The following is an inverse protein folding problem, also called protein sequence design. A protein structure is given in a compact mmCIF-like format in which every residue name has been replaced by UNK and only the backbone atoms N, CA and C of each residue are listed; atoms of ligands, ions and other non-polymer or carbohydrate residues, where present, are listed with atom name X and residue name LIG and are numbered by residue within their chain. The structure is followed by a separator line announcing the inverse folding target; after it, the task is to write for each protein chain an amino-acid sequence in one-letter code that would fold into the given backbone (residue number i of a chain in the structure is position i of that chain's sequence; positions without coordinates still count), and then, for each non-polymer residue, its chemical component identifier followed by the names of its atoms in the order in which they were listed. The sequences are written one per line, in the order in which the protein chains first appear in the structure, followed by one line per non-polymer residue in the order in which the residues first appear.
data_IF_369201289397
#
_entry.id   IF_369201289397
#
_cell.length_a   1.000
_cell.length_b   1.000
_cell.length_c   1.000
_cell.angle_alpha   90.00
_cell.angle_beta   90.00
_cell.angle_gamma   90.00
#
_symmetry.space_group_name_H-M   'P 1'
#
loop_
_entity.id
_entity.type
_entity.pdbx_description
1 polymer ?
#
# COMPACT_ATOMS: atom_id res chain seq x y z
N UNK A 1 18.51 11.56 -20.82
CA UNK A 1 17.91 11.15 -19.59
C UNK A 1 17.28 9.78 -19.57
N UNK A 2 17.53 9.52 -18.17
CA UNK A 2 17.04 7.73 -18.22
C UNK A 2 17.12 7.34 -16.55
N UNK A 3 16.40 7.78 -15.99
CA UNK A 3 15.88 6.79 -14.74
C UNK A 3 14.52 6.33 -15.03
N UNK A 4 14.55 5.07 -15.79
CA UNK A 4 13.18 3.78 -15.88
C UNK A 4 13.85 3.12 -15.61
N UNK A 5 12.85 2.08 -14.21
CA UNK A 5 13.39 1.27 -14.22
C UNK A 5 11.83 0.50 -13.84
N UNK A 6 11.68 -1.19 -14.12
CA UNK A 6 10.02 -1.76 -13.74
C UNK A 6 11.35 -3.29 -13.04
N UNK A 7 10.58 -3.60 -11.90
CA UNK A 7 10.72 -4.42 -11.05
C UNK A 7 9.05 -5.33 -10.87
N UNK A 8 9.62 -6.86 -10.63
CA UNK A 8 8.65 -7.56 -10.66
C UNK A 8 9.01 -8.87 -9.85
N UNK A 9 7.96 -9.04 -8.81
CA UNK A 9 7.86 -10.09 -8.05
C UNK A 9 6.72 -10.87 -8.06
N UNK A 10 6.61 -12.22 -7.88
CA UNK A 10 5.68 -13.20 -7.55
C UNK A 10 5.71 -13.62 -6.07
N UNK A 11 4.70 -13.98 -5.25
CA UNK A 11 5.05 -14.23 -3.86
C UNK A 11 3.90 -15.10 -4.18
N UNK A 12 3.52 -16.46 -3.32
CA UNK A 12 2.43 -17.36 -2.85
C UNK A 12 1.89 -16.51 -1.98
N UNK A 13 0.24 -16.50 -1.99
CA UNK A 13 -0.46 -16.20 -1.34
C UNK A 13 -1.42 -17.39 -1.07
N UNK A 14 -1.42 -17.52 0.32
CA UNK A 14 -2.42 -18.78 1.01
C UNK A 14 -3.78 -18.19 0.74
N UNK A 15 -3.83 -16.32 1.30
CA UNK A 15 -5.45 -16.20 1.23
C UNK A 15 -6.19 -16.09 0.44
N UNK A 16 -7.46 -16.33 0.31
CA UNK A 16 -8.47 -16.45 -0.93
C UNK A 16 -8.15 -15.12 -2.05
N UNK A 17 -7.92 -15.12 -2.86
CA UNK A 17 -7.48 -13.18 -3.89
C UNK A 17 -8.23 -12.71 -3.75
N UNK A 18 -10.11 -12.84 -3.83
CA UNK A 18 -10.53 -11.90 -3.76
C UNK A 18 -10.72 -10.94 -2.15
N UNK A 19 -10.11 -11.85 -0.86
CA UNK A 19 -10.02 -11.28 0.32
C UNK A 19 -8.92 -10.65 0.22
N UNK A 20 -7.80 -10.78 0.04
CA UNK A 20 -6.76 -10.24 -0.06
C UNK A 20 -6.74 -8.85 -1.06
N UNK A 21 -7.35 -8.96 -1.83
CA UNK A 21 -7.76 -7.81 -3.22
C UNK A 21 -8.86 -7.03 -2.55
N UNK A 22 -9.79 -7.34 -1.54
CA UNK A 22 -10.79 -6.65 -0.63
C UNK A 22 -10.24 -5.35 0.07
N UNK A 23 -9.01 -6.37 1.02
CA UNK A 23 -8.36 -5.66 1.83
C UNK A 23 -7.35 -4.76 1.84
N UNK A 24 -6.49 -4.81 0.23
CA UNK A 24 -5.28 -4.24 -0.23
C UNK A 24 -6.36 -2.89 -0.89
N UNK A 25 -7.14 -3.22 -1.66
CA UNK A 25 -8.00 -2.24 -2.44
C UNK A 25 -9.09 -1.78 -1.85
N UNK A 26 -9.75 -2.30 -1.05
CA UNK A 26 -11.12 -1.51 -0.56
C UNK A 26 -11.12 -0.87 0.95
N UNK A 27 -10.08 -1.41 1.58
CA UNK A 27 -9.84 -1.46 2.95
C UNK A 27 -8.46 -0.95 3.98
N UNK A 28 -7.64 -0.04 3.37
CA UNK A 28 -6.18 -0.27 3.43
C UNK A 28 -5.72 0.31 4.85
N UNK A 29 -6.97 0.87 5.63
CA UNK A 29 -6.71 1.02 6.97
C UNK A 29 -6.17 -0.08 8.04
N UNK A 30 -6.87 -1.29 7.46
CA UNK A 30 -7.00 -2.31 8.01
C UNK A 30 -5.29 -2.76 8.04
N UNK A 31 -4.34 -2.60 7.16
CA UNK A 31 -2.91 -2.92 6.99
C UNK A 31 -2.30 -2.46 8.14
N UNK A 32 -2.73 -1.79 9.06
CA UNK A 32 -2.26 -0.85 10.32
C UNK A 32 -2.23 -1.80 11.14
N UNK A 33 -3.26 -2.69 11.46
CA UNK A 33 -3.35 -3.45 12.76
C UNK A 33 -3.21 -5.09 11.96
N UNK A 34 -2.99 -5.23 11.00
CA UNK A 34 -1.95 -6.45 10.16
C UNK A 34 -1.07 -6.42 10.47
N UNK A 35 -0.03 -5.98 10.21
CA UNK A 35 1.20 -5.94 10.70
C UNK A 35 1.94 -4.59 11.11
N UNK A 36 1.39 -4.08 12.44
CA UNK A 36 1.89 -2.80 13.02
C UNK A 36 3.62 -2.69 13.16
N UNK A 37 4.21 -3.58 12.92
CA UNK A 37 5.91 -3.64 12.48
C UNK A 37 6.37 -3.26 11.50
N UNK A 38 5.66 -3.51 10.35
CA UNK A 38 5.89 -2.97 9.16
C UNK A 38 5.04 -1.46 8.27
N UNK A 39 3.63 -1.83 8.49
CA UNK A 39 2.97 -0.33 8.51
C UNK A 39 2.66 -0.05 9.76
N UNK A 40 2.63 1.30 10.28
CA UNK A 40 1.99 2.09 11.18
C UNK A 40 0.89 3.03 11.51
N UNK A 41 0.25 3.35 10.25
CA UNK A 41 -0.42 4.25 9.82
C UNK A 41 -0.74 4.27 8.09
N UNK A 42 -2.28 4.18 8.10
CA UNK A 42 -2.89 4.60 6.92
C UNK A 42 -3.61 5.32 6.89
N UNK A 43 -3.46 6.55 5.89
CA UNK A 43 -4.79 7.72 6.00
C UNK A 43 -5.28 8.01 4.80
N UNK A 44 -6.35 8.22 4.74
CA UNK A 44 -6.69 8.69 3.46
C UNK A 44 -6.96 10.20 2.97
N UNK A 45 -5.98 10.85 2.06
CA UNK A 45 -5.96 11.93 1.95
C UNK A 45 -7.02 12.79 0.89
N UNK A 46 -7.27 11.87 0.06
CA UNK A 46 -8.00 12.32 -0.99
C UNK A 46 -9.03 11.47 -1.63
N UNK A 47 -10.23 11.70 -1.54
CA UNK A 47 -11.13 10.39 -2.61
C UNK A 47 -11.61 9.88 -1.55
N UNK A 48 -12.19 8.50 -1.65
CA UNK A 48 -12.84 7.61 -0.81
C UNK A 48 -12.07 6.21 -1.28
N UNK A 49 -11.80 5.54 0.02
CA UNK A 49 -11.37 4.14 -0.05
C UNK A 49 -12.36 3.35 -1.01
N UNK A 50 -10.70 2.73 -1.33
CA UNK A 50 -11.67 1.98 -2.66
C UNK A 50 -11.79 2.16 -3.91
N UNK A 51 -11.74 3.93 -4.31
CA UNK A 51 -12.14 4.38 -5.35
C UNK A 51 -11.07 4.69 -5.92
N UNK A 52 -11.02 4.55 -7.33
CA UNK A 52 -10.05 5.03 -8.53
C UNK A 52 -9.93 6.58 -7.97
N UNK A 53 -8.89 7.41 -8.32
CA UNK A 53 -8.71 8.61 -7.43
C UNK A 53 -8.29 8.65 -5.94
N UNK A 54 -8.39 7.90 -5.15
CA UNK A 54 -8.26 8.06 -4.04
C UNK A 54 -6.36 7.80 -3.88
N UNK A 55 -6.31 9.00 -3.19
CA UNK A 55 -4.82 9.35 -2.31
C UNK A 55 -4.55 8.80 -0.85
N UNK A 56 -3.72 8.14 -1.11
CA UNK A 56 -4.14 6.94 0.39
C UNK A 56 -2.35 7.25 0.32
N UNK A 57 -1.89 7.97 2.03
CA UNK A 57 -0.82 8.13 2.98
C UNK A 57 -0.26 7.35 3.45
N UNK A 58 0.46 6.21 3.02
CA UNK A 58 1.18 4.79 3.99
C UNK A 58 2.48 5.26 4.60
N UNK A 59 2.33 5.25 6.66
CA UNK A 59 3.26 5.16 7.03
C UNK A 59 4.09 3.61 7.66
N UNK A 60 5.09 3.60 7.03
CA UNK A 60 5.55 2.06 7.03
C UNK A 60 6.79 2.14 7.38
N UNK A 61 7.53 1.16 7.66
CA UNK A 61 9.39 0.94 8.36
C UNK A 61 9.80 -0.01 7.28
N UNK A 62 10.66 0.14 7.09
CA UNK A 62 11.55 -0.67 6.01
C UNK A 62 13.33 -1.03 6.35
N UNK A 63 13.46 -2.07 7.13
CA UNK A 63 14.69 -2.05 7.99
C UNK A 63 15.01 -1.75 9.50
N UNK A 64 15.97 -0.69 9.92
CA UNK A 64 16.06 -0.69 11.19
C UNK A 64 15.09 0.97 11.42
N UNK A 65 14.59 1.49 12.02
CA UNK A 65 13.96 2.77 12.06
C UNK A 65 14.91 3.63 12.04
N UNK A 66 14.87 4.30 10.76
CA UNK A 66 15.78 5.71 10.09
C UNK A 66 14.56 6.54 9.48
N UNK A 67 14.09 7.37 10.01
CA UNK A 67 13.08 8.04 10.10
C UNK A 67 13.52 8.68 8.58
N UNK A 68 12.92 8.10 7.66
CA UNK A 68 13.15 8.72 6.01
C UNK A 68 11.72 8.67 5.88
N UNK A 69 11.37 10.46 5.99
CA UNK A 69 10.12 11.05 5.27
C UNK A 69 9.86 10.91 4.28
N UNK A 70 9.18 9.76 3.34
CA UNK A 70 9.01 9.51 1.85
C UNK A 70 8.02 9.33 1.34
N UNK A 71 7.29 10.31 0.78
CA UNK A 71 6.65 10.16 -0.50
C UNK A 71 5.45 9.59 -0.97
N UNK A 72 4.02 10.25 -0.89
CA UNK A 72 2.94 9.87 -1.45
C UNK A 72 2.48 9.04 -2.80
N UNK A 73 2.60 7.73 -2.64
CA UNK A 73 2.27 7.41 -4.17
C UNK A 73 1.04 7.13 -4.29
N UNK A 74 0.59 7.63 -5.10
CA UNK A 74 -1.18 7.28 -5.53
C UNK A 74 -0.99 6.28 -5.42
N UNK A 75 -2.04 5.33 -4.81
CA UNK A 75 -2.74 4.27 -4.89
C UNK A 75 -3.14 4.23 -5.97
N UNK A 76 -2.77 3.81 -7.46
CA UNK A 76 -3.30 3.40 -8.31
C UNK A 76 -4.04 1.99 -8.05
N UNK A 77 -5.26 2.08 -7.81
CA UNK A 77 -5.14 0.50 -7.74
C UNK A 77 -5.58 -0.13 -8.82
N UNK A 78 -4.15 -1.14 -8.66
CA UNK A 78 -4.60 -2.38 -9.92
C UNK A 78 -5.16 -3.26 -10.14
N UNK A 79 -5.84 -2.25 -11.33
CA UNK A 79 -7.16 -3.51 -12.08
C UNK A 79 -5.80 -3.92 -13.34
N UNK A 80 -6.30 -5.27 -12.09
CA UNK A 80 -5.50 -6.47 -12.84
C UNK A 80 -6.30 -7.06 -14.09
#
# INVERSE_FOLDING_TARGET
MGLVGKLEAEILILAPADKFHEVWGGRPHHMSSVSPGKVQKVDLHEGDWGNVGSVIEWSYVIGKPTLTPHHLYPLNIMKW
#
